data_IF_124058168877
#
_entry.id   IF_124058168877
#
_cell.length_a   1.000
_cell.length_b   1.000
_cell.length_c   1.000
_cell.angle_alpha   90.00
_cell.angle_beta   90.00
_cell.angle_gamma   90.00
#
_symmetry.space_group_name_H-M   'P 1'
#
loop_
_entity.id
_entity.type
_entity.pdbx_description
1 polymer ?
#
# COMPACT_ATOMS: atom_id res chain seq x y z
N UNK A 1 12.74 63.86 1.53
CA UNK A 1 13.24 64.13 2.62
C UNK A 1 13.66 62.55 3.36
N UNK A 2 15.10 62.89 3.73
CA UNK A 2 16.15 62.25 3.92
C UNK A 2 15.94 62.21 5.40
N UNK A 3 16.33 60.90 6.17
CA UNK A 3 16.89 60.87 7.39
C UNK A 3 17.53 59.47 7.72
N UNK A 4 18.49 60.14 7.91
CA UNK A 4 19.93 58.53 8.23
C UNK A 4 19.91 57.93 9.20
N UNK A 5 20.88 56.89 8.89
CA UNK A 5 21.56 56.14 9.69
C UNK A 5 21.31 56.47 11.56
N UNK A 6 21.36 55.72 12.11
CA UNK A 6 22.44 54.94 13.21
C UNK A 6 23.09 53.77 13.53
N UNK A 7 24.58 53.83 13.13
CA UNK A 7 24.84 52.65 13.57
C UNK A 7 25.85 52.89 14.56
N UNK A 8 26.30 51.93 15.77
CA UNK A 8 27.00 51.98 17.13
C UNK A 8 27.57 50.21 17.43
N UNK A 9 28.73 50.35 17.47
CA UNK A 9 29.43 48.94 17.74
C UNK A 9 29.60 48.59 19.37
N UNK A 10 30.51 47.55 19.32
CA UNK A 10 31.62 47.32 20.29
C UNK A 10 31.03 45.86 21.30
N UNK A 11 31.39 45.46 21.66
CA UNK A 11 32.92 44.43 21.70
C UNK A 11 33.18 43.21 22.12
N UNK A 12 34.29 43.05 21.61
CA UNK A 12 35.33 41.55 21.66
C UNK A 12 35.55 41.01 23.37
N UNK A 13 35.24 39.78 24.05
CA UNK A 13 35.96 39.38 25.22
C UNK A 13 36.28 38.08 25.04
N UNK A 14 37.45 38.11 24.90
CA UNK A 14 38.27 36.77 24.89
C UNK A 14 38.32 36.45 26.28
N UNK A 15 38.66 35.18 26.12
CA UNK A 15 38.74 33.91 27.75
C UNK A 15 39.51 33.53 27.55
N UNK A 16 40.82 33.67 27.86
CA UNK A 16 42.25 32.99 27.64
C UNK A 16 42.25 31.56 28.94
N UNK A 17 41.41 30.36 28.51
CA UNK A 17 41.96 29.40 29.36
C UNK A 17 43.56 28.69 29.49
N UNK A 18 44.20 28.70 31.06
CA UNK A 18 45.26 28.46 31.20
C UNK A 18 45.01 26.63 31.66
N UNK A 19 46.26 25.71 30.78
CA UNK A 19 46.05 24.81 30.99
C UNK A 19 47.09 24.18 32.04
N UNK A 20 47.13 23.94 33.14
CA UNK A 20 47.86 22.71 34.21
C UNK A 20 47.60 21.36 34.00
N UNK A 21 49.10 21.41 33.73
CA UNK A 21 49.77 19.98 33.77
C UNK A 21 49.91 19.69 34.94
N UNK A 22 49.80 18.53 35.93
CA UNK A 22 50.04 17.93 36.95
C UNK A 22 50.29 15.91 36.48
N UNK A 23 51.97 15.69 36.07
CA UNK A 23 52.42 15.37 36.46
C UNK A 23 52.41 14.17 37.45
N UNK A 24 52.17 12.50 37.71
CA UNK A 24 51.65 11.96 38.55
C UNK A 24 52.33 10.48 38.08
N UNK A 25 53.63 10.10 38.54
CA UNK A 25 54.07 8.34 38.21
C UNK A 25 53.68 7.50 39.26
N UNK A 26 53.57 6.33 38.90
CA UNK A 26 54.24 5.44 39.50
C UNK A 26 53.35 4.50 39.92
N UNK A 27 52.92 2.86 39.22
CA UNK A 27 52.57 2.01 39.55
C UNK A 27 52.12 0.85 38.63
N UNK A 28 53.11 0.04 38.34
CA UNK A 28 52.87 -1.55 37.63
C UNK A 28 51.69 -2.36 38.33
N UNK A 29 50.69 -2.31 37.58
CA UNK A 29 49.44 -3.37 37.82
C UNK A 29 49.34 -4.32 36.43
N UNK A 30 49.24 -5.55 36.42
CA UNK A 30 49.05 -5.81 35.49
C UNK A 30 47.81 -5.91 34.63
N UNK A 31 47.88 -5.90 33.44
CA UNK A 31 46.67 -5.70 32.36
C UNK A 31 46.13 -7.05 32.11
N UNK A 32 44.85 -7.27 32.83
CA UNK A 32 43.81 -8.02 32.45
C UNK A 32 43.29 -7.08 31.36
N UNK A 33 43.12 -7.18 30.49
CA UNK A 33 42.23 -6.57 29.19
C UNK A 33 41.01 -7.39 29.35
N UNK A 34 40.08 -6.77 30.43
CA UNK A 34 38.13 -7.15 30.01
C UNK A 34 38.24 -6.92 28.65
N UNK A 35 38.13 -7.93 28.45
CA UNK A 35 36.80 -8.24 26.75
C UNK A 35 35.96 -7.76 27.37
N UNK A 36 35.09 -6.29 27.29
CA UNK A 36 33.94 -5.35 26.64
C UNK A 36 33.10 -6.70 25.93
N UNK A 37 31.92 -7.06 27.31
CA UNK A 37 30.94 -7.99 26.20
C UNK A 37 30.40 -7.28 25.42
N UNK A 38 30.59 -6.77 24.12
CA UNK A 38 29.43 -6.41 23.56
C UNK A 38 28.05 -6.69 23.62
N UNK A 39 27.40 -5.96 24.06
CA UNK A 39 25.98 -5.81 24.02
C UNK A 39 24.94 -7.11 23.09
N UNK A 40 24.17 -7.24 22.98
CA UNK A 40 23.79 -8.45 21.68
C UNK A 40 23.15 -7.07 21.39
N UNK A 41 23.55 -7.02 19.89
CA UNK A 41 22.64 -6.01 19.01
C UNK A 41 21.18 -6.30 18.94
N UNK A 42 20.63 -5.24 19.63
CA UNK A 42 19.06 -5.69 19.51
C UNK A 42 18.36 -5.63 17.98
N UNK A 43 18.05 -6.73 18.23
CA UNK A 43 17.29 -7.46 16.75
C UNK A 43 16.20 -6.14 16.42
N UNK A 44 16.76 -5.50 14.89
CA UNK A 44 16.04 -4.24 14.20
C UNK A 44 14.32 -4.55 14.66
N UNK A 45 13.57 -3.99 14.51
CA UNK A 45 12.04 -4.20 14.59
C UNK A 45 11.90 -4.65 13.42
N UNK A 46 10.82 -5.98 12.91
CA UNK A 46 10.58 -6.18 11.55
C UNK A 46 11.51 -6.70 10.94
N UNK A 47 12.88 -7.23 11.76
CA UNK A 47 13.68 -8.36 11.22
C UNK A 47 12.81 -9.93 11.56
N UNK A 48 13.33 -10.44 10.12
CA UNK A 48 12.81 -12.09 9.93
C UNK A 48 14.18 -12.73 9.78
N UNK A 49 14.45 -13.99 10.27
CA UNK A 49 15.83 -14.24 10.23
C UNK A 49 15.71 -14.49 8.33
N UNK A 50 17.19 -14.48 8.39
CA UNK A 50 17.70 -14.80 6.92
C UNK A 50 17.47 -13.14 6.13
N UNK A 51 16.57 -12.79 6.75
CA UNK A 51 16.86 -10.81 6.04
C UNK A 51 17.79 -10.37 5.96
N UNK A 52 18.39 -8.85 5.29
CA UNK A 52 18.97 -8.03 4.83
C UNK A 52 18.17 -6.64 4.87
N UNK A 53 18.52 -5.97 6.29
CA UNK A 53 18.28 -4.37 6.23
C UNK A 53 19.03 -3.60 4.83
N UNK A 54 18.09 -2.81 4.05
CA UNK A 54 19.07 -2.39 2.87
C UNK A 54 18.75 -0.69 3.22
N UNK A 55 19.91 0.16 2.60
CA UNK A 55 19.42 1.57 3.10
C UNK A 55 17.98 2.29 2.20
N UNK A 56 17.63 1.72 1.05
CA UNK A 56 16.80 1.88 0.11
C UNK A 56 15.69 0.69 -0.02
N UNK A 57 14.58 1.90 -0.43
CA UNK A 57 13.60 0.71 -0.76
C UNK A 57 13.68 -0.70 -2.07
N UNK A 58 13.33 -1.70 -1.67
CA UNK A 58 13.18 -2.68 -2.11
C UNK A 58 11.97 -3.03 -2.73
N UNK A 59 11.27 -1.99 -4.15
CA UNK A 59 10.19 -3.00 -4.72
C UNK A 59 10.21 -3.74 -5.96
N UNK A 60 9.46 -4.77 -5.49
CA UNK A 60 9.17 -5.84 -6.91
C UNK A 60 8.14 -5.62 -7.23
N UNK A 61 7.70 -6.51 -8.59
CA UNK A 61 6.74 -6.80 -8.50
C UNK A 61 6.28 -8.14 -9.06
N UNK A 62 5.40 -8.27 -8.50
CA UNK A 62 4.64 -9.98 -8.55
C UNK A 62 4.20 -9.60 -9.99
N UNK A 63 4.12 -10.68 -10.73
CA UNK A 63 3.76 -11.04 -12.14
C UNK A 63 3.13 -12.48 -12.55
N UNK A 64 2.00 -12.13 -13.04
CA UNK A 64 1.33 -13.49 -13.26
C UNK A 64 0.57 -13.41 -14.62
N UNK A 65 0.29 -15.40 -15.26
CA UNK A 65 0.04 -15.14 -16.27
C UNK A 65 -0.85 -16.36 -15.97
N UNK A 66 -2.32 -15.80 -15.63
CA UNK A 66 -3.65 -17.01 -15.24
C UNK A 66 -3.91 -18.20 -16.55
N UNK A 67 -3.35 -17.91 -17.31
CA UNK A 67 -3.18 -18.85 -18.36
C UNK A 67 -2.51 -20.04 -18.42
N UNK A 68 -1.26 -19.61 -18.52
CA UNK A 68 0.02 -20.84 -18.09
C UNK A 68 0.52 -21.00 -16.20
N UNK A 69 -0.18 -20.26 -15.73
CA UNK A 69 -0.23 -19.87 -13.93
C UNK A 69 1.20 -19.48 -13.82
N UNK A 70 1.96 -19.17 -15.06
CA UNK A 70 3.47 -18.75 -14.66
C UNK A 70 3.53 -17.24 -13.95
N UNK A 71 4.23 -17.41 -12.59
CA UNK A 71 4.56 -16.39 -11.57
C UNK A 71 5.84 -15.56 -11.87
N UNK A 72 6.10 -14.97 -11.75
CA UNK A 72 7.52 -13.67 -11.92
C UNK A 72 7.10 -13.07 -10.75
N UNK A 73 8.39 -12.68 -10.43
CA UNK A 73 9.10 -11.31 -9.35
C UNK A 73 9.88 -10.87 -10.37
N UNK A 74 9.67 -9.34 -11.09
CA UNK A 74 10.80 -8.45 -11.52
C UNK A 74 11.20 -7.63 -10.14
N UNK A 75 12.45 -7.87 -9.86
CA UNK A 75 13.21 -6.52 -9.08
C UNK A 75 13.78 -5.38 -9.92
N UNK A 76 12.89 -4.85 -8.97
CA UNK A 76 12.75 -3.07 -9.69
C UNK A 76 14.46 -2.49 -9.58
N UNK A 77 15.24 -2.93 -8.47
CA UNK A 77 16.48 -2.07 -8.11
C UNK A 77 17.63 -2.77 -9.11
N UNK A 78 17.40 -4.31 -9.53
CA UNK A 78 18.32 -4.76 -10.45
C UNK A 78 18.01 -5.08 -11.48
N UNK A 79 16.50 -5.14 -12.21
CA UNK A 79 15.60 -5.36 -13.34
C UNK A 79 16.22 -7.01 -13.24
N UNK A 80 16.09 -7.80 -12.76
CA UNK A 80 16.00 -9.15 -12.23
C UNK A 80 14.78 -9.70 -12.26
N UNK A 81 14.32 -10.87 -13.40
CA UNK A 81 13.07 -11.44 -13.16
C UNK A 81 13.66 -12.79 -12.32
N UNK A 82 12.69 -13.43 -11.54
CA UNK A 82 12.87 -14.79 -11.00
C UNK A 82 11.71 -15.02 -10.62
N UNK A 83 11.91 -16.51 -11.25
CA UNK A 83 10.24 -17.33 -11.37
C UNK A 83 10.17 -17.97 -10.01
N UNK A 84 9.12 -18.24 -9.57
CA UNK A 84 8.46 -18.33 -8.65
C UNK A 84 7.53 -19.66 -8.60
N UNK A 85 6.43 -19.92 -7.69
CA UNK A 85 5.31 -20.98 -7.78
C UNK A 85 4.48 -20.85 -9.25
N UNK A 86 3.49 -21.91 -9.83
CA UNK A 86 2.96 -22.12 -10.51
C UNK A 86 1.50 -21.98 -10.45
N UNK A 87 0.37 -20.74 -10.60
CA UNK A 87 -0.72 -20.56 -9.92
C UNK A 87 -1.54 -20.08 -11.01
N UNK A 88 -2.45 -21.55 -11.52
CA UNK A 88 -2.90 -21.13 -12.76
C UNK A 88 -4.62 -20.74 -12.17
N UNK A 89 -5.36 -20.53 -13.52
CA UNK A 89 -6.57 -19.96 -12.78
C UNK A 89 -7.16 -18.42 -12.38
N UNK A 90 -5.87 -18.03 -11.69
CA UNK A 90 -5.87 -16.89 -11.18
C UNK A 90 -6.69 -15.60 -11.31
N UNK A 91 -7.47 -15.18 -10.95
CA UNK A 91 -8.43 -14.36 -10.99
C UNK A 91 -8.18 -12.66 -10.43
N UNK A 92 -7.31 -12.64 -9.49
CA UNK A 92 -7.20 -11.33 -9.28
C UNK A 92 -5.82 -11.82 -8.70
N UNK A 93 -5.07 -10.51 -8.41
CA UNK A 93 -3.72 -10.57 -7.52
C UNK A 93 -3.83 -9.11 -6.61
N UNK A 94 -3.75 -9.64 -5.06
CA UNK A 94 -3.89 -8.35 -4.44
C UNK A 94 -2.35 -8.29 -3.69
N UNK A 95 -2.17 -7.69 -3.02
CA UNK A 95 -0.92 -7.17 -2.14
C UNK A 95 -1.45 -6.88 -0.29
N UNK A 96 -0.24 -6.66 0.07
CA UNK A 96 -0.57 -6.39 1.58
C UNK A 96 1.00 -5.58 1.78
N UNK A 97 1.79 -5.38 0.74
CA UNK A 97 2.99 -4.59 0.82
C UNK A 97 4.29 -5.45 0.89
N UNK A 98 4.00 -7.01 1.61
CA UNK A 98 5.15 -8.05 1.67
C UNK A 98 4.91 -9.36 0.63
N UNK A 99 3.68 -9.96 1.00
CA UNK A 99 2.67 -11.13 0.46
C UNK A 99 1.80 -10.41 -0.78
N UNK A 100 2.27 -11.42 -1.75
CA UNK A 100 0.75 -11.93 -3.01
C UNK A 100 0.40 -12.54 -2.32
N UNK A 101 -1.14 -12.21 -2.74
CA UNK A 101 -2.38 -13.12 -3.07
C UNK A 101 -3.02 -13.17 -4.29
N UNK A 102 -2.68 -14.60 -4.90
CA UNK A 102 -3.23 -15.29 -6.16
C UNK A 102 -4.49 -15.67 -5.81
N UNK A 103 -5.91 -15.09 -6.13
CA UNK A 103 -6.83 -15.73 -5.79
C UNK A 103 -7.45 -16.44 -7.01
N UNK A 104 -7.95 -17.59 -6.69
CA UNK A 104 -8.31 -18.79 -7.60
C UNK A 104 -9.64 -19.08 -7.11
N UNK A 105 -10.42 -19.39 -8.09
CA UNK A 105 -11.68 -20.43 -7.64
C UNK A 105 -11.51 -21.40 -6.66
N UNK A 106 -10.65 -22.19 -6.80
CA UNK A 106 -9.94 -23.35 -5.33
C UNK A 106 -9.36 -22.55 -4.26
N UNK A 107 -9.17 -21.42 -4.02
CA UNK A 107 -8.60 -20.87 -3.56
C UNK A 107 -7.39 -19.85 -3.18
N UNK A 108 -6.72 -19.20 -2.31
CA UNK A 108 -6.04 -18.04 -2.53
C UNK A 108 -4.33 -18.64 -2.30
N UNK A 109 -3.56 -18.39 -2.89
CA UNK A 109 -2.62 -18.91 -2.91
C UNK A 109 -1.42 -17.45 -2.30
N UNK A 110 -0.68 -18.01 -1.45
CA UNK A 110 0.44 -17.03 -0.81
C UNK A 110 1.67 -17.02 -1.21
N UNK A 111 2.30 -15.78 -1.61
CA UNK A 111 3.83 -15.84 -2.20
C UNK A 111 4.35 -14.54 -1.24
N UNK A 112 5.48 -15.05 -0.17
CA UNK A 112 5.98 -13.92 0.16
C UNK A 112 7.09 -13.36 -0.84
N UNK A 113 6.97 -11.82 -1.13
CA UNK A 113 8.18 -11.65 -2.40
C UNK A 113 9.11 -11.08 -1.54
N UNK A 114 9.24 -11.77 -0.75
CA UNK A 114 11.11 -11.13 0.41
C UNK A 114 11.14 -10.17 0.36
N UNK A 115 10.25 -8.73 0.19
CA UNK A 115 10.24 -7.46 0.51
C UNK A 115 9.91 -7.10 1.35
N UNK A 116 9.62 -5.82 2.00
CA UNK A 116 9.10 -5.20 2.93
C UNK A 116 9.68 -3.65 3.52
N UNK A 117 8.88 -3.14 3.95
CA UNK A 117 9.41 -2.19 4.58
C UNK A 117 8.65 -1.83 6.37
N UNK A 118 9.03 -1.45 7.50
CA UNK A 118 8.75 -1.25 8.59
C UNK A 118 8.69 0.66 8.74
N UNK A 119 8.11 0.87 8.52
CA UNK A 119 7.53 2.67 8.88
C UNK A 119 7.41 3.23 10.39
N UNK A 120 8.38 3.22 11.06
CA UNK A 120 8.02 4.36 12.54
C UNK A 120 7.22 5.22 12.84
N UNK A 121 6.98 6.05 11.32
CA UNK A 121 6.63 7.20 11.45
C UNK A 121 7.23 8.39 11.16
N UNK A 122 8.89 8.53 11.99
CA UNK A 122 9.81 9.11 11.89
C UNK A 122 11.28 8.56 11.18
N UNK A 123 11.40 7.33 10.68
CA UNK A 123 12.33 6.53 9.97
C UNK A 123 11.81 5.58 9.11
N UNK A 124 12.01 4.92 8.69
CA UNK A 124 11.49 3.74 7.67
C UNK A 124 12.97 2.71 7.52
N UNK A 125 12.68 1.23 8.09
CA UNK A 125 13.06 0.14 7.87
C UNK A 125 13.14 -0.27 6.38
N UNK A 126 13.96 -0.91 5.34
CA UNK A 126 13.88 -1.79 4.81
C UNK A 126 14.50 -3.11 4.51
N UNK A 127 13.60 -4.05 4.15
CA UNK A 127 14.46 -5.00 4.08
C UNK A 127 14.14 -6.08 3.19
N UNK A 128 15.38 -7.22 2.80
CA UNK A 128 15.14 -8.05 1.52
C UNK A 128 15.32 -9.72 2.18
N UNK A 129 14.85 -10.91 1.71
CA UNK A 129 15.12 -11.70 1.62
C UNK A 129 14.54 -12.64 0.36
N UNK A 130 15.03 -13.81 0.29
CA UNK A 130 14.46 -14.87 -0.33
C UNK A 130 13.06 -15.03 -0.95
N UNK A 131 12.58 -15.06 -1.64
CA UNK A 131 10.93 -14.75 -2.16
C UNK A 131 10.94 -16.23 -1.63
N UNK A 132 9.47 -16.58 -1.16
CA UNK A 132 9.00 -18.02 -0.56
C UNK A 132 7.87 -18.09 -1.32
N UNK A 133 7.17 -19.18 -1.57
CA UNK A 133 6.16 -20.32 -1.91
C UNK A 133 5.51 -20.57 -0.13
N UNK A 134 4.50 -19.73 0.22
CA UNK A 134 3.53 -20.04 1.52
C UNK A 134 2.60 -20.99 1.51
N UNK A 135 2.07 -21.33 0.15
CA UNK A 135 1.10 -21.99 0.63
C UNK A 135 -0.30 -21.87 0.12
N UNK A 136 -1.45 -22.06 0.69
CA UNK A 136 -2.60 -21.96 -0.05
C UNK A 136 -3.88 -21.65 1.51
N UNK A 137 -4.27 -20.50 1.35
CA UNK A 137 -5.51 -20.18 2.08
C UNK A 137 -7.14 -21.01 1.39
N UNK A 138 -7.45 -21.33 2.32
CA UNK A 138 -9.13 -21.68 1.70
C UNK A 138 -10.06 -20.78 1.96
N UNK A 139 -9.63 -19.75 0.53
CA UNK A 139 -10.84 -18.40 0.92
C UNK A 139 -10.07 -18.70 -0.88
N UNK A 140 -11.86 -18.88 -1.89
CA UNK A 140 -11.96 -18.56 -3.32
C UNK A 140 -11.42 -17.11 -3.82
N UNK A 141 -12.05 -16.96 -5.06
CA UNK A 141 -11.11 -15.71 -5.93
C UNK A 141 -12.12 -14.32 -5.69
N UNK A 142 -13.14 -14.52 -4.98
CA UNK A 142 -13.45 -13.46 -4.16
C UNK A 142 -13.27 -12.65 -2.77
N UNK A 143 -12.92 -13.72 -2.10
CA UNK A 143 -12.13 -13.03 -0.90
C UNK A 143 -11.10 -11.89 -0.86
N UNK A 144 -11.28 -10.70 0.45
CA UNK A 144 -10.64 -9.83 0.97
C UNK A 144 -9.87 -10.44 2.07
N UNK A 145 -8.48 -9.94 1.90
CA UNK A 145 -7.28 -10.33 2.62
C UNK A 145 -7.15 -8.52 3.04
N UNK A 146 -6.63 -8.65 4.08
CA UNK A 146 -6.46 -7.31 4.77
C UNK A 146 -5.42 -7.83 5.77
N UNK A 147 -4.11 -6.92 5.99
CA UNK A 147 -3.17 -7.08 7.21
C UNK A 147 -2.59 -5.95 7.94
N UNK A 148 -2.69 -6.18 9.05
CA UNK A 148 -1.45 -5.68 9.76
C UNK A 148 -0.30 -6.05 10.32
N UNK A 149 0.48 -5.30 11.30
CA UNK A 149 1.98 -6.20 11.51
C UNK A 149 1.44 -7.31 12.82
N UNK A 150 0.55 -7.51 12.81
CA UNK A 150 0.36 -9.08 13.91
C UNK A 150 -1.15 -10.24 13.07
N UNK A 151 -1.74 -9.97 12.28
CA UNK A 151 -2.75 -10.32 11.76
C UNK A 151 -3.17 -10.45 10.36
N UNK A 152 -3.62 -11.26 9.66
CA UNK A 152 -3.90 -11.46 8.05
C UNK A 152 -5.62 -11.94 8.84
N UNK A 153 -6.15 -10.89 8.09
CA UNK A 153 -7.89 -11.39 8.01
C UNK A 153 -8.16 -11.65 6.88
N UNK A 154 -8.95 -12.62 6.30
CA UNK A 154 -9.34 -13.49 5.24
C UNK A 154 -11.01 -13.36 5.32
N UNK A 155 -11.12 -12.41 4.51
CA UNK A 155 -12.93 -12.57 4.53
C UNK A 155 -13.19 -13.17 3.05
N UNK A 156 -14.00 -13.92 3.36
CA UNK A 156 -15.05 -14.41 2.49
C UNK A 156 -16.05 -14.09 1.51
N UNK A 157 -16.49 -14.74 0.68
CA UNK A 157 -17.59 -13.95 0.07
C UNK A 157 -19.05 -14.19 0.58
N UNK A 158 -19.17 -15.48 1.64
CA UNK A 158 -20.15 -15.23 2.78
C UNK A 158 -19.71 -14.80 3.97
N UNK A 159 -18.98 -13.91 3.72
CA UNK A 159 -18.75 -13.13 4.63
C UNK A 159 -18.01 -13.75 6.32
N UNK A 160 -17.87 -15.14 6.14
CA UNK A 160 -16.96 -15.74 7.07
C UNK A 160 -15.62 -15.44 7.23
N UNK A 161 -14.88 -14.52 8.33
CA UNK A 161 -13.77 -13.95 8.22
C UNK A 161 -12.60 -15.10 9.52
N UNK A 162 -11.62 -15.44 8.34
CA UNK A 162 -10.30 -15.88 9.44
C UNK A 162 -9.13 -15.17 9.64
N UNK A 163 -9.03 -15.52 10.69
CA UNK A 163 -7.53 -14.41 11.14
C UNK A 163 -6.77 -15.35 11.28
N UNK A 164 -5.19 -15.01 10.48
CA UNK A 164 -3.77 -15.84 10.29
C UNK A 164 -2.69 -14.77 11.17
N UNK A 165 -2.52 -15.68 12.21
CA UNK A 165 -0.90 -15.05 12.79
C UNK A 165 0.13 -14.21 11.51
N UNK A 166 0.02 -13.39 11.27
CA UNK A 166 0.98 -12.46 10.56
C UNK A 166 2.71 -13.26 10.73
N UNK A 167 3.21 -13.32 12.20
CA UNK A 167 4.66 -13.73 12.14
C UNK A 167 4.50 -15.22 11.37
N UNK A 168 3.72 -15.94 12.09
CA UNK A 168 3.49 -17.72 10.94
C UNK A 168 3.67 -17.63 9.60
N UNK A 169 2.92 -16.43 9.20
CA UNK A 169 2.92 -16.17 7.59
C UNK A 169 4.36 -15.75 7.30
N UNK A 170 5.08 -15.00 7.86
CA UNK A 170 6.49 -14.73 7.85
C UNK A 170 7.28 -15.46 7.97
N UNK A 171 7.12 -16.16 8.08
CA UNK A 171 8.18 -17.79 8.68
C UNK A 171 7.72 -18.86 7.44
N UNK A 172 7.02 -18.44 6.76
CA UNK A 172 6.36 -19.60 5.57
C UNK A 172 5.28 -20.03 6.27
N UNK A 173 4.79 -20.42 7.41
CA UNK A 173 3.93 -20.94 7.90
C UNK A 173 2.14 -20.78 7.26
N UNK A 174 1.32 -21.56 7.28
CA UNK A 174 -0.28 -21.93 7.00
C UNK A 174 -0.54 -22.23 8.67
N UNK A 175 -0.91 -21.64 9.43
CA UNK A 175 -1.57 -22.32 10.84
C UNK A 175 -2.63 -22.10 10.81
N UNK A 176 -3.51 -22.86 12.27
CA UNK A 176 -4.78 -22.75 11.74
C UNK A 176 -5.25 -21.33 12.33
N UNK A 177 -6.84 -20.83 11.40
CA UNK A 177 -6.64 -19.67 11.57
C UNK A 177 -7.86 -19.33 12.82
N UNK A 178 -8.09 -18.27 13.70
CA UNK A 178 -8.93 -18.00 14.09
C UNK A 178 -10.25 -17.82 13.59
N UNK A 179 -11.39 -17.96 13.79
CA UNK A 179 -12.42 -17.80 13.15
C UNK A 179 -13.23 -17.00 13.88
N UNK A 180 -13.71 -15.56 13.33
CA UNK A 180 -14.43 -14.42 13.88
C UNK A 180 -16.05 -15.23 13.94
N UNK A 181 -16.58 -15.13 15.14
CA UNK A 181 -18.36 -15.06 15.12
C UNK A 181 -18.70 -14.08 14.39
N UNK A 182 -19.79 -14.67 13.97
CA UNK A 182 -21.03 -13.75 12.79
C UNK A 182 -20.64 -13.94 11.21
N UNK A 183 -21.29 -12.90 10.50
CA UNK A 183 -21.14 -12.75 9.20
C UNK A 183 -20.94 -11.23 8.99
N UNK A 184 -19.65 -11.05 8.10
CA UNK A 184 -19.15 -9.54 7.69
C UNK A 184 -19.74 -8.96 6.33
N UNK A 185 -20.07 -7.92 6.42
CA UNK A 185 -19.97 -6.99 5.06
C UNK A 185 -18.94 -6.49 4.30
N UNK A 186 -18.50 -7.37 3.21
CA UNK A 186 -17.18 -6.58 2.46
C UNK A 186 -16.22 -7.24 3.79
N UNK A 187 -14.76 -6.67 3.56
CA UNK A 187 -13.58 -7.15 4.10
C UNK A 187 -13.69 -6.88 5.56
N UNK A 188 -12.82 -7.39 6.49
CA UNK A 188 -12.51 -7.38 7.91
C UNK A 188 -11.55 -6.66 7.84
N UNK A 189 -11.50 -5.75 8.60
CA UNK A 189 -9.68 -4.50 8.07
C UNK A 189 -9.21 -4.74 9.65
N UNK A 190 -7.86 -5.19 9.83
CA UNK A 190 -7.01 -4.99 10.65
C UNK A 190 -6.18 -3.37 11.17
N UNK A 191 -6.94 -2.69 12.02
CA UNK A 191 -6.48 -1.36 12.53
C UNK A 191 -6.55 -1.35 14.17
N UNK A 192 -5.18 -0.38 14.48
CA UNK A 192 -4.92 0.08 16.09
C UNK A 192 -5.17 -1.38 17.04
N UNK A 193 -4.64 -2.27 16.62
CA UNK A 193 -4.92 -3.73 17.59
C UNK A 193 -6.17 -4.25 17.76
N UNK A 194 -7.18 -4.12 16.48
CA UNK A 194 -8.14 -4.28 16.58
C UNK A 194 -9.08 -4.67 15.29
N UNK A 195 -10.26 -4.82 14.72
CA UNK A 195 -10.80 -4.71 13.80
C UNK A 195 -11.86 -4.24 13.87
N UNK A 196 -11.95 -3.47 12.58
CA UNK A 196 -12.83 -2.68 11.78
C UNK A 196 -13.78 -3.99 10.61
N UNK A 197 -15.14 -4.01 10.83
CA UNK A 197 -16.00 -5.02 10.36
C UNK A 197 -17.41 -4.16 10.24
N UNK A 198 -18.45 -4.28 8.74
CA UNK A 198 -19.51 -4.30 8.34
C UNK A 198 -20.10 -5.31 9.30
N UNK A 199 -21.29 -5.34 9.99
CA UNK A 199 -22.60 -6.27 10.29
C UNK A 199 -23.32 -5.70 9.86
N UNK A 200 -24.34 -6.82 9.42
CA UNK A 200 -26.08 -6.50 8.82
C UNK A 200 -26.70 -6.09 10.31
N UNK A 201 -27.27 -5.18 10.37
CA UNK A 201 -28.38 -4.93 11.42
C UNK A 201 -29.95 -4.38 11.31
N UNK A 202 -30.54 -4.84 11.48
CA UNK A 202 -32.35 -4.88 10.70
C UNK A 202 -32.08 -4.25 8.96
N UNK A 203 -30.92 -4.51 8.35
CA UNK A 203 -30.84 -4.44 7.02
C UNK A 203 -29.97 -3.25 6.50
N UNK A 204 -29.44 -2.74 7.32
CA UNK A 204 -28.51 -1.88 7.13
C UNK A 204 -26.50 -2.34 8.14
N UNK A 205 -25.84 -1.92 7.08
CA UNK A 205 -24.51 -1.98 7.60
C UNK A 205 -23.93 -1.30 8.48
N UNK A 206 -23.78 -1.74 9.67
CA UNK A 206 -23.51 -0.88 10.83
C UNK A 206 -21.98 -1.22 10.91
N UNK A 207 -20.67 -0.41 11.22
CA UNK A 207 -19.68 -0.42 11.51
C UNK A 207 -19.49 -0.94 13.11
N UNK A 208 -18.77 -1.90 12.97
CA UNK A 208 -18.21 -2.69 14.50
C UNK A 208 -16.66 -2.57 14.34
N UNK A 209 -16.52 -1.76 15.84
CA UNK A 209 -15.23 -2.63 15.95
C UNK A 209 -14.90 -3.83 17.01
N UNK A 210 -13.79 -4.35 16.16
CA UNK A 210 -14.04 -6.02 17.46
C UNK A 210 -12.35 -5.99 17.91
N UNK A 211 -12.28 -6.72 19.34
CA UNK A 211 -10.63 -7.15 19.30
C UNK A 211 -10.39 -8.23 18.42
N UNK A 212 -9.41 -9.22 18.57
CA UNK A 212 -8.92 -10.12 17.72
C UNK A 212 -9.66 -11.26 18.38
N UNK A 213 -10.63 -11.74 19.01
CA UNK A 213 -11.22 -12.65 18.94
C UNK A 213 -12.39 -12.24 18.72
N UNK A 214 -12.69 -11.36 17.80
CA UNK A 214 -14.38 -11.17 17.33
C UNK A 214 -15.33 -10.41 18.87
N UNK A 215 -15.07 -9.98 19.80
CA UNK A 215 -15.92 -9.72 20.98
C UNK A 215 -15.87 -8.33 20.30
N UNK A 216 -17.08 -7.92 20.39
CA UNK A 216 -17.46 -5.93 20.36
C UNK A 216 -17.02 -5.07 21.23
N UNK A 217 -15.72 -4.17 20.72
CA UNK A 217 -15.28 -3.30 21.92
C UNK A 217 -16.25 -1.43 21.76
N UNK A 218 -16.24 -1.73 20.55
CA UNK A 218 -17.24 -0.23 20.16
C UNK A 218 -18.27 -0.66 19.28
N UNK A 219 -18.63 0.44 18.66
CA UNK A 219 -19.80 0.61 18.13
C UNK A 219 -20.08 2.18 17.95
N UNK A 220 -19.26 2.82 16.53
CA UNK A 220 -19.25 4.10 16.43
C UNK A 220 -21.02 4.80 16.10
N UNK A 221 -21.43 3.71 16.06
CA UNK A 221 -22.77 4.00 15.95
C UNK A 221 -23.33 4.92 14.02
N UNK A 222 -22.03 4.47 13.43
CA UNK A 222 -22.64 5.15 11.91
C UNK A 222 -23.04 4.21 11.04
N UNK A 223 -23.32 4.16 9.94
CA UNK A 223 -23.77 3.21 8.84
C UNK A 223 -23.05 3.84 7.53
N UNK A 224 -22.79 2.74 7.05
CA UNK A 224 -22.42 2.96 5.76
C UNK A 224 -23.21 1.84 4.56
N UNK A 225 -24.19 2.76 3.79
CA UNK A 225 -25.01 2.30 2.68
C UNK A 225 -24.12 1.23 1.94
N UNK A 226 -24.58 -0.08 1.50
CA UNK A 226 -23.86 -0.70 0.25
C UNK A 226 -22.22 -0.33 0.59
N UNK A 227 -21.08 -1.25 1.76
CA UNK A 227 -20.17 -0.97 1.76
C UNK A 227 -19.61 -1.58 1.06
N UNK A 228 -18.21 -1.01 -0.31
CA UNK A 228 -17.55 -1.25 -1.38
C UNK A 228 -16.09 -0.80 -0.87
N UNK A 229 -15.07 -1.51 -1.16
CA UNK A 229 -14.00 -1.13 -1.22
C UNK A 229 -13.52 -0.44 0.08
N UNK A 230 -11.98 -0.57 0.18
CA UNK A 230 -11.23 0.11 1.60
C UNK A 230 -9.95 0.37 1.41
N UNK A 231 -9.58 1.33 1.86
CA UNK A 231 -7.77 1.85 2.17
C UNK A 231 -7.62 2.13 3.55
N UNK A 232 -6.58 1.64 3.72
CA UNK A 232 -6.06 2.34 5.52
C UNK A 232 -5.08 2.99 4.98
N UNK A 233 -4.94 4.40 4.82
CA UNK A 233 -4.13 5.76 5.20
C UNK A 233 -3.90 6.04 6.43
N UNK A 234 -2.65 6.81 6.43
CA UNK A 234 -2.22 7.48 7.98
C UNK A 234 -3.01 8.24 8.67
N UNK A 235 -4.37 8.53 7.95
CA UNK A 235 -5.56 9.23 8.32
C UNK A 235 -5.89 8.48 9.38
N UNK A 236 -6.40 7.17 8.83
CA UNK A 236 -6.75 6.28 9.27
C UNK A 236 -7.88 5.35 8.30
N UNK A 237 -8.88 4.59 8.72
CA UNK A 237 -9.55 3.38 7.55
C UNK A 237 -10.10 4.48 6.62
N UNK A 238 -10.34 3.94 5.21
CA UNK A 238 -11.33 4.98 4.59
C UNK A 238 -12.45 3.40 3.55
N UNK A 239 -13.48 3.57 4.06
CA UNK A 239 -14.51 2.25 3.49
C UNK A 239 -15.20 3.53 2.34
N UNK A 240 -15.91 2.72 1.31
CA UNK A 240 -16.87 3.17 0.55
C UNK A 240 -18.33 2.78 0.31
N UNK A 241 -18.96 3.80 0.64
CA UNK A 241 -20.55 3.79 0.87
C UNK A 241 -21.11 4.49 -0.36
N UNK A 242 -22.14 4.14 -0.32
CA UNK A 242 -23.32 4.80 -1.73
C UNK A 242 -22.99 6.32 -1.69
N UNK A 243 -22.96 6.77 -0.85
CA UNK A 243 -23.23 8.54 -1.07
C UNK A 243 -21.97 9.24 -0.55
N UNK A 244 -20.43 8.17 -0.52
CA UNK A 244 -19.55 8.84 -0.33
C UNK A 244 -18.44 7.84 0.34
N UNK A 245 -17.47 8.47 1.50
CA UNK A 245 -16.78 7.60 1.91
C UNK A 245 -16.67 7.18 3.88
N UNK A 246 -16.58 6.76 4.43
CA UNK A 246 -16.24 6.62 6.02
C UNK A 246 -14.83 6.51 6.33
N UNK A 247 -14.63 7.72 7.14
CA UNK A 247 -13.19 7.75 7.18
C UNK A 247 -13.50 7.09 9.00
N UNK A 248 -12.73 6.09 9.15
CA UNK A 248 -12.50 5.27 10.98
C UNK A 248 -11.31 6.17 11.59
N UNK A 249 -11.25 6.63 12.34
CA UNK A 249 -10.25 6.75 13.00
C UNK A 249 -9.66 6.21 14.52
N UNK A 250 -8.73 5.97 14.89
CA UNK A 250 -8.49 5.90 16.10
C UNK A 250 -7.80 7.23 16.98
N UNK A 251 -7.80 7.01 17.83
CA UNK A 251 -7.28 7.74 19.12
C UNK A 251 -7.17 7.39 20.47
N UNK A 252 -6.43 7.28 21.39
CA UNK A 252 -6.17 6.66 22.52
C UNK A 252 -7.43 5.52 23.12
N UNK A 253 -7.58 4.76 22.00
CA UNK A 253 -8.15 3.66 22.00
C UNK A 253 -9.81 4.10 22.06
N UNK A 254 -9.85 5.13 21.82
CA UNK A 254 -11.90 5.80 21.02
C UNK A 254 -11.38 5.73 19.42
N UNK A 255 -12.58 4.80 19.22
CA UNK A 255 -12.80 4.83 17.86
C UNK A 255 -13.88 5.74 17.43
N UNK A 256 -13.76 7.07 16.23
CA UNK A 256 -14.80 7.78 15.38
C UNK A 256 -15.06 7.14 14.48
N UNK A 257 -15.77 8.15 13.86
CA UNK A 257 -16.25 7.58 12.60
C UNK A 257 -17.19 9.15 11.44
N UNK A 258 -16.56 9.01 10.47
CA UNK A 258 -17.16 10.38 9.93
C UNK A 258 -16.95 10.20 8.56
N UNK A 259 -18.41 10.42 8.26
CA UNK A 259 -19.03 10.38 6.45
C UNK A 259 -18.28 11.73 5.81
N UNK A 260 -17.62 11.21 4.98
CA UNK A 260 -17.12 12.33 3.89
C UNK A 260 -18.20 11.96 2.06
N UNK A 261 -19.04 12.80 2.13
CA UNK A 261 -19.88 12.94 1.17
C UNK A 261 -19.29 13.49 0.33
N UNK A 262 -19.72 12.58 -1.30
CA UNK A 262 -19.52 13.21 -2.91
C UNK A 262 -19.59 14.68 -2.89
N UNK A 263 -20.63 15.24 -2.16
CA UNK A 263 -21.33 16.48 -2.48
C UNK A 263 -22.06 16.80 -3.38
N UNK A 264 -22.52 15.76 -4.39
CA UNK A 264 -23.47 15.65 -5.54
C UNK A 264 -23.90 14.72 -5.50
N UNK A 265 -24.89 14.17 -6.05
CA UNK A 265 -25.54 12.76 -5.87
C UNK A 265 -24.58 11.58 -7.18
N UNK A 266 -24.18 10.72 -6.61
CA UNK A 266 -23.35 10.10 -7.44
C UNK A 266 -24.43 8.58 -8.04
N UNK A 267 -24.54 8.29 -9.08
CA UNK A 267 -25.34 7.38 -9.61
C UNK A 267 -24.63 6.11 -9.21
N UNK A 268 -25.28 5.03 -9.34
CA UNK A 268 -25.19 3.65 -8.59
C UNK A 268 -23.49 3.18 -9.57
N UNK A 269 -23.75 3.69 -10.71
CA UNK A 269 -22.47 3.04 -11.43
C UNK A 269 -21.35 4.10 -11.21
N UNK A 270 -21.23 5.29 -10.48
CA UNK A 270 -20.17 6.32 -10.39
C UNK A 270 -19.35 6.09 -9.41
N UNK A 271 -20.42 5.16 -8.14
CA UNK A 271 -19.66 4.94 -6.86
C UNK A 271 -18.21 5.04 -6.95
N UNK A 272 -17.70 5.21 -6.15
CA UNK A 272 -16.06 4.48 -5.60
C UNK A 272 -16.29 3.11 -5.20
N UNK A 273 -16.10 1.99 -5.68
CA UNK A 273 -16.24 0.65 -5.48
C UNK A 273 -14.52 0.12 -4.80
N UNK A 274 -13.43 0.59 -5.15
CA UNK A 274 -12.06 0.04 -5.30
C UNK A 274 -11.07 1.46 -5.32
N UNK A 275 -10.33 1.37 -3.96
CA UNK A 275 -9.77 2.39 -3.59
C UNK A 275 -8.10 2.39 -4.42
N UNK A 276 -7.54 3.13 -5.48
CA UNK A 276 -6.27 2.76 -5.53
C UNK A 276 -5.35 4.23 -5.20
N UNK A 277 -3.93 3.89 -4.51
CA UNK A 277 -3.24 5.03 -3.86
C UNK A 277 -1.79 4.57 -3.60
N UNK A 278 -0.93 5.37 -3.67
CA UNK A 278 0.26 4.89 -3.09
C UNK A 278 0.07 4.47 -1.35
N UNK A 279 0.88 3.52 -1.08
CA UNK A 279 0.93 3.56 0.71
C UNK A 279 1.59 4.51 1.12
N UNK A 280 0.69 5.01 2.17
CA UNK A 280 1.02 5.72 3.26
C UNK A 280 0.52 7.63 2.20
N UNK A 281 -0.02 7.45 1.12
CA UNK A 281 -0.76 8.56 0.43
C UNK A 281 -2.16 8.66 1.53
N UNK A 282 -2.09 10.10 1.20
CA UNK A 282 -3.52 10.55 1.83
C UNK A 282 -4.89 10.75 1.30
N UNK A 283 -4.37 10.44 -0.04
CA UNK A 283 -5.34 10.99 -1.38
C UNK A 283 -5.41 9.43 -2.36
N UNK A 284 -6.91 9.20 -2.26
CA UNK A 284 -7.20 8.28 -3.05
C UNK A 284 -7.96 8.13 -4.37
N UNK A 285 -7.88 7.34 -5.07
CA UNK A 285 -8.31 7.48 -6.25
C UNK A 285 -9.66 5.97 -7.01
N UNK A 286 -10.75 6.38 -7.63
CA UNK A 286 -11.72 5.59 -7.60
C UNK A 286 -12.38 5.58 -9.29
N UNK A 287 -12.25 4.90 -9.81
CA UNK A 287 -13.44 5.16 -11.12
C UNK A 287 -14.66 5.47 -11.04
N UNK A 288 -14.42 7.00 -11.99
CA UNK A 288 -16.64 7.08 -11.85
C UNK A 288 -16.93 7.02 -13.01
N UNK A 289 -17.55 5.55 -13.26
CA UNK A 289 -18.33 5.54 -14.36
C UNK A 289 -16.72 4.87 -14.95
N UNK A 290 -17.03 5.14 -16.72
CA UNK A 290 -15.97 5.19 -17.58
C UNK A 290 -15.44 5.30 -18.05
N UNK A 291 -15.59 7.39 -18.00
CA UNK A 291 -15.24 8.27 -18.77
C UNK A 291 -14.84 9.19 -17.46
N UNK A 292 -14.58 8.75 -16.38
CA UNK A 292 -14.04 10.27 -15.05
C UNK A 292 -13.40 9.27 -14.10
N UNK A 293 -13.40 9.92 -13.26
CA UNK A 293 -12.49 9.43 -11.50
C UNK A 293 -12.47 10.45 -10.30
N UNK A 294 -12.76 9.62 -9.26
CA UNK A 294 -13.10 10.28 -8.06
C UNK A 294 -11.32 10.42 -7.40
N UNK A 295 -11.21 11.15 -7.00
CA UNK A 295 -9.97 11.65 -6.01
C UNK A 295 -10.50 12.04 -4.93
N UNK A 296 -9.89 11.28 -3.75
CA UNK A 296 -10.50 11.68 -2.35
C UNK A 296 -9.52 11.98 -1.60
N UNK A 297 -9.20 13.44 -1.40
CA UNK A 297 -8.23 13.80 0.11
C UNK A 297 -8.58 14.06 1.36
N UNK A 298 -7.99 12.82 1.88
CA UNK A 298 -8.92 12.05 2.98
C UNK A 298 -8.35 13.23 4.71
N UNK A 299 -7.45 14.24 4.02
CA UNK A 299 -7.04 14.90 4.87
C UNK A 299 -7.99 15.77 4.73
N UNK A 300 -7.86 16.95 3.41
CA UNK A 300 -8.82 17.94 3.44
C UNK A 300 -10.59 17.58 3.43
N UNK A 301 -10.85 15.71 3.54
CA UNK A 301 -12.04 15.52 3.32
C UNK A 301 -13.15 15.88 2.39
N UNK A 302 -12.39 16.04 1.02
CA UNK A 302 -12.90 16.41 -0.29
C UNK A 302 -13.22 15.21 -1.21
N UNK A 303 -13.98 15.02 -2.04
CA UNK A 303 -13.86 14.44 -3.29
C UNK A 303 -13.83 15.43 -4.39
N UNK A 304 -12.73 15.23 -5.41
CA UNK A 304 -12.81 15.67 -6.81
C UNK A 304 -13.44 14.36 -7.75
N UNK A 305 -13.95 15.06 -8.60
CA UNK A 305 -14.55 14.13 -10.20
C UNK A 305 -13.47 15.13 -11.04
N UNK A 306 -12.92 14.32 -11.97
CA UNK A 306 -12.21 14.27 -12.93
C UNK A 306 -12.69 13.47 -14.27
N UNK A 307 -13.44 14.51 -14.82
CA UNK A 307 -13.26 13.93 -16.02
C UNK A 307 -12.14 13.64 -17.14
N UNK A 308 -12.16 12.52 -17.74
CA UNK A 308 -11.33 11.76 -18.14
C UNK A 308 -11.57 11.36 -19.23
N UNK A 309 -10.78 10.54 -20.22
CA UNK A 309 -11.12 10.03 -21.50
C UNK A 309 -11.34 8.44 -20.82
N UNK A 310 -12.03 7.00 -21.68
CA UNK A 310 -12.28 6.05 -21.02
C UNK A 310 -11.67 4.86 -20.55
N UNK A 311 -11.94 5.22 -19.01
CA UNK A 311 -11.20 4.54 -17.90
C UNK A 311 -10.53 3.01 -17.93
N UNK A 312 -9.01 2.24 -18.43
CA UNK A 312 -8.63 1.01 -17.55
C UNK A 312 -8.19 0.78 -16.60
N UNK A 313 -7.33 1.94 -16.15
CA UNK A 313 -6.69 1.75 -14.73
C UNK A 313 -6.44 3.25 -14.42
N UNK A 314 -6.80 3.33 -13.02
CA UNK A 314 -6.21 4.75 -12.47
C UNK A 314 -5.23 4.44 -11.00
N UNK A 315 -4.26 5.37 -11.06
CA UNK A 315 -3.92 5.53 -9.68
C UNK A 315 -3.23 6.92 -9.61
N UNK A 316 -2.37 7.50 -8.13
CA UNK A 316 -1.97 8.87 -8.09
C UNK A 316 -0.58 8.48 -6.94
N UNK A 317 0.04 8.90 -7.22
CA UNK A 317 1.29 9.36 -5.55
C UNK A 317 0.60 9.86 -4.49
N UNK A 318 -0.38 10.80 -4.45
CA UNK A 318 -0.52 11.82 -4.20
C UNK A 318 -0.44 13.10 -4.10
N UNK A 319 -0.85 13.66 -2.54
CA UNK A 319 -0.32 15.25 -3.03
C UNK A 319 0.95 15.81 -3.50
N UNK A 320 0.42 16.29 -4.54
CA UNK A 320 1.33 17.58 -5.46
C UNK A 320 1.73 16.82 -6.67
N UNK A 321 1.19 15.19 -6.85
CA UNK A 321 1.65 14.40 -8.07
C UNK A 321 -0.03 14.74 -9.14
N UNK A 322 0.61 13.83 -10.30
CA UNK A 322 -0.56 13.87 -11.26
C UNK A 322 -1.57 13.04 -11.07
N UNK A 323 -2.89 12.90 -11.17
CA UNK A 323 -3.72 11.63 -11.57
C UNK A 323 -2.96 10.96 -12.53
N UNK A 324 -3.14 9.81 -12.71
CA UNK A 324 -2.72 8.90 -13.74
C UNK A 324 -3.73 7.90 -13.69
N UNK A 325 -4.32 8.22 -15.41
CA UNK A 325 -5.27 7.35 -15.88
C UNK A 325 -4.96 6.60 -17.25
N UNK A 326 -4.63 5.44 -16.77
CA UNK A 326 -4.46 4.90 -18.26
C UNK A 326 -5.77 4.27 -19.27
N UNK A 327 -5.94 4.71 -20.14
CA UNK A 327 -6.99 4.84 -20.91
C UNK A 327 -7.46 3.93 -22.06
N UNK A 328 -8.51 4.09 -22.89
CA UNK A 328 -8.62 2.84 -23.62
C UNK A 328 -8.03 2.84 -25.21
N UNK A 329 -7.39 4.28 -24.98
CA UNK A 329 -6.38 4.49 -26.35
C UNK A 329 -5.17 3.60 -25.89
N UNK A 330 -5.09 3.39 -25.03
CA UNK A 330 -3.45 2.41 -24.80
C UNK A 330 -2.76 3.62 -23.99
N UNK A 331 -2.81 4.72 -23.79
CA UNK A 331 -1.58 5.71 -23.60
C UNK A 331 -2.19 5.71 -22.00
N UNK A 332 -0.80 6.32 -21.46
CA UNK A 332 -1.19 6.76 -19.90
C UNK A 332 -1.11 8.19 -19.89
N UNK A 333 -2.12 9.01 -19.46
CA UNK A 333 -2.41 10.29 -19.19
C UNK A 333 -2.49 10.83 -18.03
N UNK A 334 -1.57 11.68 -17.34
CA UNK A 334 -1.35 12.74 -16.07
C UNK A 334 -2.70 13.87 -16.45
N UNK A 335 -3.16 14.07 -15.36
CA UNK A 335 -4.15 15.06 -14.81
C UNK A 335 -3.69 15.79 -13.66
N UNK A 336 -3.88 17.10 -14.31
CA UNK A 336 -4.15 18.22 -12.94
C UNK A 336 -5.28 17.48 -12.10
N UNK A 337 -5.22 17.61 -10.49
CA UNK A 337 -6.64 16.91 -9.48
C UNK A 337 -7.25 18.25 -9.54
N UNK A 338 -6.68 19.05 -9.30
CA UNK A 338 -7.27 20.91 -8.77
C UNK A 338 -8.15 21.24 -9.71
N UNK A 339 -7.20 21.10 -11.24
CA UNK A 339 -8.05 21.70 -12.49
C UNK A 339 -8.86 20.84 -13.17
N UNK A 340 -8.89 19.07 -12.98
CA UNK A 340 -9.07 18.19 -14.07
C UNK A 340 -8.46 18.71 -15.49
N UNK A 341 -7.38 19.33 -15.92
CA UNK A 341 -6.99 19.39 -17.07
C UNK A 341 -5.43 18.23 -17.23
N UNK A 342 -5.69 17.82 -18.31
CA UNK A 342 -4.15 17.01 -18.83
C UNK A 342 -3.54 18.01 -19.09
N UNK A 343 -2.26 17.23 -18.15
CA UNK A 343 -1.05 17.79 -18.37
C UNK A 343 -0.39 17.25 -19.11
N UNK A 344 -0.47 15.28 -18.73
CA UNK A 344 0.99 14.77 -20.05
C UNK A 344 0.29 13.74 -20.65
N UNK A 345 0.92 13.19 -21.99
CA UNK A 345 0.36 12.02 -21.94
C UNK A 345 1.64 11.41 -22.86
N UNK A 346 1.80 9.74 -22.64
CA UNK A 346 2.81 9.10 -23.20
C UNK A 346 1.78 8.95 -25.06
N UNK A 347 2.43 8.16 -25.32
CA UNK A 347 2.53 7.38 -26.81
C UNK A 347 1.61 6.18 -25.62
N UNK A 348 1.16 5.41 -27.17
CA UNK A 348 0.42 4.05 -26.72
C UNK A 348 1.36 2.67 -26.01
N UNK A 349 0.91 2.60 -24.56
CA UNK A 349 2.09 1.83 -24.02
C UNK A 349 1.45 0.33 -24.12
N UNK A 350 -0.08 0.73 -24.54
CA UNK A 350 -0.60 -0.88 -24.54
C UNK A 350 -0.55 -1.31 -26.52
N UNK A 351 -0.79 -2.70 -26.41
CA UNK A 351 -0.11 -3.37 -27.77
C UNK A 351 -1.82 -4.21 -28.42
N UNK A 352 -2.10 -3.78 -29.06
CA UNK A 352 -3.25 -4.84 -29.93
C UNK A 352 -4.58 -4.38 -29.11
N UNK A 353 -5.64 -4.72 -29.29
CA UNK A 353 -7.16 -5.03 -29.31
C UNK A 353 -8.21 -3.47 -28.31
N UNK A 354 -9.23 -3.83 -28.05
CA UNK A 354 -10.09 -2.56 -27.55
C UNK A 354 -9.39 -3.01 -25.96
N UNK A 355 -8.65 -2.75 -25.03
CA UNK A 355 -8.94 -2.33 -23.78
C UNK A 355 -10.21 -1.78 -22.84
N UNK A 356 -10.69 -2.74 -21.81
CA UNK A 356 -12.06 -2.52 -21.23
C UNK A 356 -11.42 -2.66 -19.81
N UNK A 357 -12.28 -2.00 -19.03
CA UNK A 357 -12.04 -2.07 -17.22
C UNK A 357 -12.75 -3.87 -17.19
N UNK A 358 -11.84 -4.65 -16.69
CA UNK A 358 -12.68 -5.92 -16.67
C UNK A 358 -12.23 -6.55 -15.03
N UNK A 359 -13.08 -6.81 -14.11
CA UNK A 359 -12.65 -7.25 -13.05
C UNK A 359 -10.93 -7.71 -12.60
N UNK A 360 -10.27 -7.35 -12.57
CA UNK A 360 -9.17 -8.78 -11.94
C UNK A 360 -8.18 -9.04 -13.32
N UNK A 361 -8.77 -8.48 -15.10
CA UNK A 361 -7.27 -9.24 -15.59
C UNK A 361 -6.97 -8.00 -16.46
N UNK A 362 -7.58 -6.51 -16.39
CA UNK A 362 -7.09 -5.69 -17.21
C UNK A 362 -5.73 -4.81 -16.36
N UNK A 363 -5.20 -4.66 -17.49
CA UNK A 363 -3.65 -3.70 -17.15
C UNK A 363 -3.83 -2.62 -15.85
N UNK A 364 -2.82 -2.94 -14.89
CA UNK A 364 -2.72 -1.89 -13.86
C UNK A 364 -1.95 -0.56 -13.85
N UNK A 365 -2.16 0.54 -12.99
CA UNK A 365 -1.11 0.86 -12.79
C UNK A 365 -0.63 0.98 -11.27
N UNK A 366 0.66 0.55 -11.03
CA UNK A 366 1.18 0.87 -9.66
C UNK A 366 1.99 1.80 -9.26
N UNK A 367 2.35 2.38 -8.22
CA UNK A 367 2.85 3.54 -8.07
C UNK A 367 3.50 3.65 -6.99
N UNK A 368 5.19 3.55 -6.58
CA UNK A 368 5.88 4.13 -5.59
C UNK A 368 5.80 5.76 -5.56
N UNK A 369 6.75 6.14 -4.86
CA UNK A 369 7.32 7.48 -4.29
C UNK A 369 7.89 8.39 -5.87
N UNK A 370 8.31 7.86 -6.58
CA UNK A 370 8.99 8.47 -7.98
C UNK A 370 8.84 7.61 -8.64
N UNK A 371 7.82 6.69 -8.94
CA UNK A 371 7.75 6.06 -10.51
C UNK A 371 6.15 5.62 -10.63
N UNK A 372 5.69 5.05 -11.78
CA UNK A 372 4.60 4.45 -11.76
C UNK A 372 4.93 3.17 -13.03
N UNK A 373 4.11 2.13 -12.76
CA UNK A 373 4.60 1.38 -13.56
C UNK A 373 3.32 0.51 -14.41
N UNK A 374 3.64 -0.18 -15.42
CA UNK A 374 2.20 -0.39 -16.41
C UNK A 374 2.04 -1.50 -16.59
N UNK A 375 1.45 -2.24 -17.08
CA UNK A 375 2.20 -3.83 -17.47
C UNK A 375 1.17 -3.67 -19.08
N UNK A 376 1.95 -3.94 -19.85
CA UNK A 376 1.74 -4.73 -21.16
C UNK A 376 1.55 -6.00 -21.35
N UNK A 377 0.73 -6.60 -21.61
CA UNK A 377 -0.01 -8.40 -21.52
C UNK A 377 0.85 -8.99 -22.83
N UNK A 378 0.19 -8.29 -23.99
CA UNK A 378 0.20 -8.81 -25.43
C UNK A 378 2.16 -8.26 -25.67
N UNK A 379 2.57 -7.12 -25.28
CA UNK A 379 3.65 -7.04 -25.69
C UNK A 379 4.80 -7.70 -24.55
N UNK A 380 4.03 -8.38 -23.63
CA UNK A 380 4.91 -8.73 -22.57
C UNK A 380 6.11 -8.16 -21.92
N UNK A 381 5.25 -6.99 -21.74
CA UNK A 381 6.65 -5.98 -21.09
C UNK A 381 5.90 -4.91 -19.89
N UNK A 382 6.71 -4.85 -18.96
CA UNK A 382 6.48 -3.49 -17.94
C UNK A 382 7.23 -2.35 -17.72
N UNK A 383 6.13 -1.21 -18.39
CA UNK A 383 7.19 0.12 -18.40
C UNK A 383 7.27 0.64 -17.15
N UNK A 384 8.46 1.17 -16.91
CA UNK A 384 8.61 2.36 -15.50
C UNK A 384 8.54 3.60 -15.72
N UNK A 385 7.55 4.45 -15.33
CA UNK A 385 7.41 6.14 -15.75
C UNK A 385 7.52 6.52 -15.02
N UNK A 386 8.74 7.87 -15.46
CA UNK A 386 8.52 9.13 -14.60
C UNK A 386 7.44 9.81 -14.71
N UNK A 387 6.86 9.78 -13.44
CA UNK A 387 5.17 10.64 -13.73
C UNK A 387 6.01 12.64 -13.20
N UNK A 388 7.19 12.20 -12.79
CA UNK A 388 7.51 13.85 -12.82
C UNK A 388 7.83 14.97 -13.86
N UNK A 389 8.46 13.85 -14.46
CA UNK A 389 8.68 13.98 -15.68
C UNK A 389 8.49 13.76 -17.08
N UNK A 390 6.94 14.78 -17.00
CA UNK A 390 6.05 14.58 -18.13
C UNK A 390 5.69 13.48 -18.93
N UNK A 391 5.58 12.31 -18.05
CA UNK A 391 5.41 10.77 -18.01
C UNK A 391 6.46 9.72 -19.09
N UNK A 392 7.42 10.49 -18.82
CA UNK A 392 8.73 9.95 -19.39
C UNK A 392 8.83 8.29 -18.86
N UNK A 393 8.86 7.34 -20.06
CA UNK A 393 9.21 5.86 -19.85
C UNK A 393 10.94 6.21 -19.61
N UNK A 394 11.17 5.57 -18.08
CA UNK A 394 12.25 5.90 -17.71
C UNK A 394 12.96 4.50 -17.61
N UNK A 395 12.66 3.46 -18.03
CA UNK A 395 12.79 1.97 -18.50
C UNK A 395 11.61 0.73 -19.03
N UNK A 396 11.80 0.27 -19.90
CA UNK A 396 11.23 -0.70 -19.84
C UNK A 396 11.35 -2.43 -19.81
N UNK A 397 10.90 -3.53 -19.15
CA UNK A 397 11.06 -5.05 -18.78
C UNK A 397 10.86 -6.43 -19.81
N UNK A 398 11.12 -6.41 -20.74
CA UNK A 398 10.91 -7.62 -21.32
C UNK A 398 11.05 -9.30 -20.36
N UNK A 399 9.54 -9.24 -20.57
CA UNK A 399 9.60 -10.27 -19.61
C UNK A 399 8.89 -12.22 -20.79
N UNK A 400 9.73 -13.17 -20.01
CA UNK A 400 8.95 -14.32 -20.90
C UNK A 400 7.46 -14.52 -20.59
N UNK A 401 6.81 -14.41 -19.58
CA UNK A 401 5.48 -14.45 -19.53
C UNK A 401 4.64 -13.52 -19.53
N UNK A 402 3.26 -13.47 -20.13
CA UNK A 402 2.09 -12.47 -20.20
C UNK A 402 1.97 -12.05 -19.29
N UNK A 403 2.39 -10.41 -18.30
CA UNK A 403 1.96 -10.36 -17.08
C UNK A 403 0.61 -9.64 -16.72
N UNK A 404 0.13 -10.71 -17.11
CA UNK A 404 -1.93 -10.67 -17.43
C UNK A 404 -2.07 -9.30 -16.13
N UNK A 405 -1.64 -10.30 -14.48
CA UNK A 405 -1.83 -9.49 -13.51
C UNK A 405 -0.41 -9.25 -12.86
N UNK A 406 -0.60 -8.05 -11.78
CA UNK A 406 0.79 -7.15 -11.54
C UNK A 406 0.07 -6.81 -10.07
N UNK A 407 1.15 -6.58 -9.57
CA UNK A 407 1.05 -6.28 -7.65
C UNK A 407 1.82 -5.66 -7.07
N UNK A 408 2.70 -4.42 -7.04
CA UNK A 408 3.95 -4.14 -6.40
C UNK A 408 3.98 -4.35 -4.76
N UNK A 409 5.30 -4.97 -4.28
CA UNK A 409 5.47 -5.27 -3.05
C UNK A 409 6.98 -4.50 -2.31
N UNK A 410 7.29 -4.57 -1.58
CA UNK A 410 8.24 -3.94 -0.95
C UNK A 410 7.75 -2.15 -0.16
N UNK A 411 6.97 -2.25 -0.27
CA UNK A 411 6.58 -0.96 0.22
C UNK A 411 5.18 -1.02 1.38
#
# INVERSE_FOLDING_TARGET
>A
MTVRRNVSPWASTALVLTALLTTSCGGAGSNTASRGASSPSAVPHGHVEGAREAAEQQSRLLLNDPVGGDTRILDLVTGQVHTTAQVKDTVRLGTDGRFGYLHTPGGTHVLDSGVWMVDHGDHVHYYSAATRDVGELPAGSRAQVRSDAAVTAVTDEGGRALLYDRSELEQGKITSPVTLPGTHIGAVVPYEEHLLAFRNRSGTAELVVLDRRGKRVASPGVTCAEPRGDAVTRRGVIFGCADGALLVRAHNGAFTAEVIPYGTHAPATERATAFRHRPGSDTLTAAAGDDAVWVLDVAARTWTRVDTGPVVAVNTAGEGSPLLVLETDGSLHGYDIATGEQTARTKSLLTGGTWARTDGSAPVIEVDRSRAYVNDPESKKVFEIDYNDGLRIARSFDLDIRPVLMAETGR
#
